data_IF_407796426152
#
_entry.id   IF_407796426152
#
_cell.length_a   1.000
_cell.length_b   1.000
_cell.length_c   1.000
_cell.angle_alpha   90.00
_cell.angle_beta   90.00
_cell.angle_gamma   90.00
#
_symmetry.space_group_name_H-M   'P 1'
#
loop_
_entity.id
_entity.type
_entity.pdbx_description
1 polymer ?
#
# COMPACT_ATOMS: atom_id res chain seq x y z
N UNK A 1 12.08 -8.38 7.22
CA UNK A 1 11.12 -8.65 6.13
C UNK A 1 9.78 -8.50 6.43
N UNK A 2 8.74 -9.01 6.94
CA UNK A 2 7.31 -8.70 7.49
C UNK A 2 7.53 -7.02 7.93
N UNK A 3 8.35 -6.22 8.53
CA UNK A 3 8.25 -4.96 9.13
C UNK A 3 8.77 -4.07 7.33
N UNK A 4 9.65 -4.79 7.44
CA UNK A 4 9.81 -3.52 5.91
C UNK A 4 9.09 -3.78 4.67
N UNK A 5 8.17 -4.40 4.64
CA UNK A 5 7.21 -5.18 3.43
C UNK A 5 6.11 -3.39 4.33
N UNK A 6 6.05 -3.82 5.01
CA UNK A 6 4.77 -3.21 5.43
C UNK A 6 5.14 -1.33 5.78
N UNK A 7 6.04 -1.56 6.23
CA UNK A 7 6.99 0.09 6.07
C UNK A 7 6.58 0.74 4.73
N UNK A 8 7.47 -0.09 3.82
CA UNK A 8 7.56 -0.03 1.98
C UNK A 8 6.00 0.59 2.01
N UNK A 9 5.11 -0.51 2.17
CA UNK A 9 3.62 0.04 1.76
C UNK A 9 2.52 1.62 2.50
N UNK A 10 3.34 1.60 3.60
CA UNK A 10 2.98 2.72 4.08
C UNK A 10 3.69 4.01 4.18
N UNK A 11 4.94 3.67 3.52
CA UNK A 11 5.63 5.14 2.56
C UNK A 11 4.99 5.32 1.39
N UNK A 12 4.98 4.38 0.63
CA UNK A 12 4.29 4.44 -0.46
C UNK A 12 2.13 5.64 -0.63
N UNK A 13 1.92 4.55 0.60
CA UNK A 13 0.54 5.51 0.66
C UNK A 13 1.32 7.16 1.28
N UNK A 14 1.64 6.99 1.84
CA UNK A 14 1.88 8.32 2.42
C UNK A 14 2.64 9.74 1.22
N UNK A 15 3.50 8.67 0.44
CA UNK A 15 4.24 9.42 -0.73
C UNK A 15 2.95 9.93 -1.76
N UNK A 16 2.07 8.94 -1.67
CA UNK A 16 0.97 9.14 -3.12
C UNK A 16 0.01 10.47 -2.00
N UNK A 17 -0.30 10.29 -0.98
CA UNK A 17 -1.18 11.42 -0.34
C UNK A 17 -0.35 12.75 -0.37
N UNK A 18 0.83 12.79 -0.19
CA UNK A 18 1.95 14.12 -0.31
C UNK A 18 0.87 14.87 -2.00
N UNK A 19 1.91 13.87 -2.91
CA UNK A 19 1.16 14.28 -4.31
C UNK A 19 -0.34 14.61 -4.35
N UNK A 20 -1.10 14.04 -4.17
CA UNK A 20 -2.22 14.59 -4.25
C UNK A 20 -2.92 15.39 -3.60
N UNK A 21 -2.34 16.43 -1.99
CA UNK A 21 -2.49 17.27 -1.84
C UNK A 21 -1.67 18.80 -2.33
N UNK A 22 -0.96 18.58 -2.71
CA UNK A 22 0.17 19.42 -3.80
C UNK A 22 -0.80 19.78 -4.75
N UNK A 23 -0.79 21.35 -5.22
CA UNK A 23 -1.64 21.72 -5.90
C UNK A 23 -0.99 21.54 -7.42
N UNK A 24 -1.91 20.91 -7.77
CA UNK A 24 -1.13 20.74 -9.45
C UNK A 24 -2.46 21.37 -10.31
N UNK A 25 -1.75 22.25 -11.50
CA UNK A 25 -3.03 22.63 -12.23
C UNK A 25 -3.19 21.78 -13.47
N UNK A 26 -2.33 20.58 -13.81
CA UNK A 26 -2.20 19.44 -14.74
C UNK A 26 -2.94 18.71 -14.45
N UNK A 27 -4.46 17.73 -14.64
CA UNK A 27 -4.45 16.51 -13.77
C UNK A 27 -3.69 15.64 -14.24
N UNK A 28 -3.06 14.93 -15.69
CA UNK A 28 -1.89 14.81 -16.10
C UNK A 28 -1.09 14.39 -15.48
N UNK A 29 -0.26 15.93 -15.56
CA UNK A 29 0.89 15.45 -14.82
C UNK A 29 0.67 15.08 -13.22
N UNK A 30 -0.72 15.58 -12.18
CA UNK A 30 -0.61 14.65 -11.08
C UNK A 30 -0.60 13.47 -11.18
N UNK A 31 -1.22 12.92 -11.93
CA UNK A 31 -1.47 11.19 -12.48
C UNK A 31 -0.55 10.40 -12.20
N UNK A 32 0.57 11.28 -13.23
CA UNK A 32 2.07 10.67 -13.73
C UNK A 32 2.48 10.84 -12.35
N UNK A 33 2.77 11.77 -11.90
CA UNK A 33 3.09 11.76 -10.54
C UNK A 33 2.52 11.32 -9.29
N UNK A 34 1.71 10.74 -9.07
CA UNK A 34 1.31 9.51 -8.16
C UNK A 34 2.06 8.02 -8.51
N UNK A 35 1.79 7.71 -9.88
CA UNK A 35 2.59 6.87 -10.17
C UNK A 35 3.92 6.75 -10.13
N UNK A 36 4.47 7.31 -10.26
CA UNK A 36 6.25 7.81 -10.11
C UNK A 36 6.47 7.94 -8.12
N UNK A 37 5.59 8.39 -7.48
CA UNK A 37 6.40 8.45 -6.09
C UNK A 37 5.48 6.84 -5.44
N UNK A 38 4.89 6.10 -6.04
CA UNK A 38 4.47 4.89 -6.05
C UNK A 38 5.42 4.23 -6.38
N UNK A 39 5.61 4.21 -7.43
CA UNK A 39 7.09 2.67 -7.92
C UNK A 39 8.21 3.18 -7.57
N UNK A 40 8.98 4.84 -7.19
CA UNK A 40 9.55 4.87 -6.02
C UNK A 40 9.62 4.51 -4.84
N UNK A 41 8.81 4.02 -4.08
CA UNK A 41 8.65 3.67 -2.89
C UNK A 41 9.44 2.65 -2.25
N UNK A 42 9.70 2.05 -3.24
CA UNK A 42 10.36 0.30 -3.08
C UNK A 42 9.18 -0.65 -2.25
N UNK A 43 7.99 -0.50 -2.43
CA UNK A 43 6.70 -1.15 -1.96
C UNK A 43 6.93 -2.57 -3.20
N UNK A 44 7.01 -2.79 -4.51
CA UNK A 44 6.98 -3.64 -5.50
C UNK A 44 8.02 -4.82 -4.89
N UNK A 45 9.76 -4.34 -4.78
CA UNK A 45 10.73 -5.00 -3.97
C UNK A 45 10.53 -5.26 -3.19
N UNK A 46 10.13 -4.76 -1.74
CA UNK A 46 9.98 -5.39 -0.57
C UNK A 46 9.14 -6.56 -0.72
N UNK A 47 7.52 -6.53 -1.42
CA UNK A 47 6.54 -7.15 -1.38
C UNK A 47 7.06 -8.58 -2.17
N UNK A 48 7.92 -8.54 -3.26
CA UNK A 48 8.62 -9.71 -3.69
C UNK A 48 9.49 -10.31 -3.11
N UNK A 49 10.59 -9.33 -2.48
CA UNK A 49 11.35 -10.37 -1.77
C UNK A 49 10.83 -11.14 -0.36
N UNK A 50 9.52 -10.43 -0.27
CA UNK A 50 9.05 -11.59 0.83
C UNK A 50 8.08 -12.93 0.48
N UNK A 51 7.43 -12.15 -0.76
CA UNK A 51 6.82 -13.35 -1.41
C UNK A 51 7.50 -14.81 -1.51
N UNK A 52 8.70 -14.64 -2.16
CA UNK A 52 9.80 -15.60 -2.68
C UNK A 52 10.25 -16.30 -1.09
N UNK A 53 9.72 -16.17 -0.26
CA UNK A 53 10.33 -16.99 1.35
C UNK A 53 8.91 -17.00 2.63
N UNK A 54 7.70 -16.40 2.05
CA UNK A 54 6.92 -16.71 3.26
C UNK A 54 5.97 -17.69 2.62
N UNK A 55 5.14 -18.32 3.46
CA UNK A 55 4.29 -19.37 3.03
C UNK A 55 2.94 -18.33 2.47
N UNK A 56 2.14 -19.51 1.80
CA UNK A 56 0.98 -18.74 1.13
C UNK A 56 0.26 -18.26 1.76
N UNK A 57 -0.18 -18.27 3.11
CA UNK A 57 -1.23 -17.40 3.73
C UNK A 57 -0.13 -16.12 4.51
N UNK A 58 0.65 -16.12 4.00
CA UNK A 58 1.23 -14.50 4.20
C UNK A 58 1.63 -13.37 3.13
N UNK A 59 1.55 -14.68 2.05
CA UNK A 59 1.36 -14.04 0.73
C UNK A 59 0.36 -13.64 0.51
N UNK A 60 -0.65 -14.10 1.06
CA UNK A 60 -2.21 -14.00 0.41
C UNK A 60 -2.42 -12.53 1.11
N UNK A 61 -2.32 -12.58 3.00
CA UNK A 61 -2.40 -11.44 3.03
C UNK A 61 -1.74 -10.54 2.91
N UNK A 62 -0.41 -10.24 2.95
CA UNK A 62 0.18 -9.24 2.14
C UNK A 62 0.01 -8.87 0.94
N UNK A 63 -0.65 -9.54 -0.10
CA UNK A 63 -1.04 -9.69 -1.18
C UNK A 63 -2.46 -8.18 -1.23
N UNK A 64 -3.14 -8.78 -0.52
CA UNK A 64 -4.53 -7.92 -0.10
C UNK A 64 -4.00 -6.59 0.86
N UNK A 65 -2.87 -6.06 0.90
CA UNK A 65 -2.44 -5.31 1.77
C UNK A 65 -1.87 -4.43 0.51
N UNK A 66 -1.18 -5.05 -0.37
CA UNK A 66 -0.51 -4.56 -1.60
C UNK A 66 -1.74 -4.55 -2.66
N UNK A 67 -2.69 -4.74 -3.32
CA UNK A 67 -3.41 -4.60 -4.17
C UNK A 67 -4.83 -3.50 -3.30
N UNK A 68 -4.73 -3.15 -2.39
CA UNK A 68 -5.99 -2.12 -1.64
C UNK A 68 -5.06 -0.71 -1.80
N UNK A 69 -3.93 -1.36 -1.81
CA UNK A 69 -2.69 0.23 -2.02
C UNK A 69 -2.96 0.55 -3.45
N UNK A 70 -2.33 -0.28 -4.19
CA UNK A 70 -3.08 0.17 -5.70
C UNK A 70 -4.36 0.65 -5.97
N UNK A 71 -5.72 0.40 -5.77
CA UNK A 71 -6.40 0.60 -5.70
C UNK A 71 -6.72 2.32 -5.18
N UNK A 72 -6.13 2.36 -3.92
CA UNK A 72 -6.27 3.91 -3.52
C UNK A 72 -5.20 4.65 -4.63
N UNK A 73 -3.62 4.19 -5.11
CA UNK A 73 -3.46 4.77 -6.14
C UNK A 73 -4.25 4.84 -7.45
N UNK A 74 -4.94 4.12 -8.18
CA UNK A 74 -5.99 4.55 -9.06
C UNK A 74 -6.75 5.41 -8.64
N UNK A 75 -7.09 5.54 -7.45
CA UNK A 75 -8.61 5.98 -7.15
C UNK A 75 -7.62 7.95 -7.16
N UNK A 76 -6.63 7.96 -6.81
CA UNK A 76 -5.87 8.80 -6.29
C UNK A 76 -5.29 9.87 -7.69
N UNK A 77 -4.85 8.89 -9.04
CA UNK A 77 -4.16 8.65 -10.08
C UNK A 77 -5.63 9.38 -11.39
N UNK A 78 -7.12 8.92 -10.77
CA UNK A 78 -8.31 9.44 -11.77
C UNK A 78 -8.90 10.80 -10.91
N UNK A 79 -7.65 11.59 -9.76
CA UNK A 79 -8.54 13.03 -9.64
C UNK A 79 -9.12 12.55 -8.39
N UNK A 80 -9.72 11.90 -7.56
CA UNK A 80 -9.95 11.97 -6.48
C UNK A 80 -8.97 12.46 -5.50
N UNK A 81 -9.65 13.49 -4.60
CA UNK A 81 -8.76 14.15 -3.15
C UNK A 81 -8.64 13.29 -2.34
N UNK A 82 -7.81 13.62 -1.58
CA UNK A 82 -7.93 13.22 0.21
C UNK A 82 -9.16 13.33 0.97
N UNK A 83 -9.88 14.25 0.43
CA UNK A 83 -11.41 14.30 0.78
C UNK A 83 -12.64 13.60 0.41
N UNK A 84 -12.19 12.94 -1.20
CA UNK A 84 -13.47 12.14 -1.56
C UNK A 84 -13.67 11.12 -0.89
N UNK A 85 -14.71 10.90 -1.24
CA UNK A 85 -15.75 9.40 -0.40
C UNK A 85 -15.17 8.78 -1.04
N UNK A 86 -14.21 8.09 -2.62
CA UNK A 86 -14.25 7.51 -2.71
C UNK A 86 -12.69 6.72 -2.57
N UNK A 87 -11.90 8.08 -2.44
CA UNK A 87 -10.60 7.60 -1.64
C UNK A 87 -10.80 7.47 -0.23
N UNK A 88 -11.54 8.11 0.75
CA UNK A 88 -11.60 7.32 1.76
C UNK A 88 -12.21 6.13 2.07
N UNK A 89 -13.52 5.31 1.41
CA UNK A 89 -13.61 4.07 1.22
C UNK A 89 -12.24 3.33 0.63
N UNK A 90 -11.64 3.32 -0.25
CA UNK A 90 -10.67 2.68 -0.39
C UNK A 90 -9.09 2.59 0.44
N UNK A 91 -9.28 3.96 1.29
CA UNK A 91 -8.07 4.15 2.22
C UNK A 91 -8.58 2.93 3.66
N UNK A 92 -10.34 3.24 3.53
CA UNK A 92 -10.51 2.28 5.20
C UNK A 92 -9.89 0.67 4.72
N UNK A 93 -10.63 0.55 3.16
CA UNK A 93 -10.24 -1.20 2.79
C UNK A 93 -8.53 -1.67 3.09
N UNK A 94 -8.27 -0.23 2.26
CA UNK A 94 -6.44 -0.63 2.69
C UNK A 94 -6.05 -0.83 4.27
N UNK A 95 -6.46 -0.15 5.48
CA UNK A 95 -6.60 -0.22 6.55
C UNK A 95 -7.13 -1.71 7.16
N UNK A 96 -8.00 -2.05 6.68
CA UNK A 96 -8.70 -3.19 6.85
C UNK A 96 -7.80 -4.47 6.55
N UNK A 97 -7.54 -4.43 5.48
CA UNK A 97 -6.09 -5.39 4.35
C UNK A 97 -4.75 -5.47 5.44
N UNK A 98 -4.36 -4.18 5.27
CA UNK A 98 -3.06 -3.72 6.20
C UNK A 98 -3.69 -4.54 7.80
N UNK A 99 -4.56 -4.48 8.38
CA UNK A 99 -4.87 -4.60 9.71
C UNK A 99 -4.77 -6.79 10.07
N UNK A 100 -5.68 -6.94 8.75
CA UNK A 100 -5.53 -8.52 8.39
C UNK A 100 -3.88 -9.29 8.24
N UNK A 101 -3.33 -8.79 7.45
CA UNK A 101 -1.88 -8.67 7.41
C UNK A 101 -1.16 -8.97 8.52
N UNK A 102 -1.42 -8.14 9.73
CA UNK A 102 -0.54 -8.06 10.68
C UNK A 102 -1.46 -8.83 11.91
N UNK A 103 -2.49 -9.71 11.11
CA UNK A 103 -2.74 -10.64 12.29
C UNK A 103 -2.15 -11.81 12.04
N UNK A 104 -1.83 -12.58 10.64
CA UNK A 104 -1.15 -13.60 10.25
C UNK A 104 0.18 -13.37 10.34
N UNK A 105 0.89 -12.13 10.13
CA UNK A 105 2.22 -12.06 10.40
C UNK A 105 2.60 -12.32 12.30
N UNK A 106 1.87 -11.86 13.15
CA UNK A 106 2.15 -11.89 14.49
C UNK A 106 2.05 -13.75 14.60
N UNK A 107 1.28 -13.95 13.95
CA UNK A 107 0.72 -15.70 14.53
C UNK A 107 1.90 -16.37 14.25
N UNK A 108 2.80 -16.19 12.89
CA UNK A 108 3.54 -16.40 12.35
C UNK A 108 4.95 -16.25 13.09
N UNK A 109 5.02 -15.03 13.53
CA UNK A 109 6.08 -14.97 14.48
C UNK A 109 5.82 -15.47 15.84
N UNK A 110 5.26 -15.80 15.99
CA UNK A 110 4.74 -16.61 17.55
C UNK A 110 4.97 -17.75 17.72
N UNK A 111 4.70 -18.75 16.36
CA UNK A 111 5.01 -19.85 16.11
C UNK A 111 6.30 -20.28 16.14
N UNK A 112 7.18 -19.11 15.59
CA UNK A 112 8.65 -19.17 15.37
C UNK A 112 9.27 -19.62 16.94
N UNK A 113 8.71 -18.78 17.55
CA UNK A 113 9.15 -18.46 19.11
C UNK A 113 9.37 -19.71 19.89
N UNK A 114 8.10 -20.51 20.13
CA UNK A 114 7.65 -21.43 20.48
C UNK A 114 8.59 -23.03 20.30
#
# INVERSE_FOLDING_TARGET
MYVDCLVALRRAHEAMRLVADENHTDPQTRAAKIRQVFQASGCDEARERLVLTATADITEAIDGSYHSLRDIREALASGCTIASEEYQAARQIHGDATRAARVVLRADLAALEA
#
